data_IF_760646892783
#
_entry.id   IF_760646892783
#
_cell.length_a   1.000
_cell.length_b   1.000
_cell.length_c   1.000
_cell.angle_alpha   90.00
_cell.angle_beta   90.00
_cell.angle_gamma   90.00
#
_symmetry.space_group_name_H-M   'P 1'
#
loop_
_entity.id
_entity.type
_entity.pdbx_description
1 polymer ?
#
# COMPACT_ATOMS: atom_id res chain seq x y z
N UNK A 1 14.25 18.57 7.71
CA UNK A 1 13.31 18.18 6.86
C UNK A 1 14.03 17.94 5.43
N UNK A 2 15.81 18.82 5.32
CA UNK A 2 16.24 18.63 3.91
C UNK A 2 16.85 17.43 3.79
N UNK A 3 16.94 16.62 4.82
CA UNK A 3 17.17 15.05 4.62
C UNK A 3 16.36 13.91 4.21
N UNK A 4 15.12 14.56 4.49
CA UNK A 4 13.83 13.49 4.06
C UNK A 4 13.64 13.35 2.39
N UNK A 5 13.44 14.99 1.98
CA UNK A 5 13.50 15.72 0.81
C UNK A 5 14.85 14.54 -0.52
N UNK A 6 16.29 14.76 0.01
CA UNK A 6 17.16 14.25 -0.82
C UNK A 6 17.28 12.70 -0.63
N UNK A 7 16.85 11.90 0.20
CA UNK A 7 16.17 10.34 0.37
C UNK A 7 15.17 10.17 -0.69
N UNK A 8 14.28 10.82 -0.71
CA UNK A 8 13.31 10.73 -1.84
C UNK A 8 13.65 10.96 -3.03
N UNK A 9 14.24 12.54 -3.41
CA UNK A 9 14.92 12.42 -4.66
C UNK A 9 15.84 11.38 -5.70
N UNK A 10 16.99 10.89 -4.28
CA UNK A 10 17.44 9.53 -4.51
C UNK A 10 16.34 8.55 -4.82
N UNK A 11 16.23 8.12 -3.99
CA UNK A 11 14.75 6.99 -4.24
C UNK A 11 14.14 7.02 -5.81
N UNK A 12 13.96 8.58 -6.01
CA UNK A 12 13.15 7.83 -7.84
C UNK A 12 13.87 8.54 -8.42
N UNK A 13 15.44 8.96 -8.05
CA UNK A 13 16.27 8.60 -9.22
C UNK A 13 16.35 6.96 -9.28
N UNK A 14 17.21 6.92 -8.48
CA UNK A 14 17.25 5.57 -8.76
C UNK A 14 16.48 4.15 -9.50
N UNK A 15 15.30 4.61 -8.77
CA UNK A 15 14.05 4.13 -9.53
C UNK A 15 13.82 3.95 -11.20
N UNK A 16 13.81 5.54 -11.28
CA UNK A 16 13.83 5.61 -12.32
C UNK A 16 14.76 5.31 -13.49
N UNK A 17 16.41 5.55 -12.96
CA UNK A 17 17.84 4.60 -13.47
C UNK A 17 17.17 2.74 -13.34
N UNK A 18 16.93 2.52 -12.76
CA UNK A 18 16.45 0.83 -13.07
C UNK A 18 15.54 0.52 -14.14
N UNK A 19 14.81 1.76 -14.03
CA UNK A 19 13.60 1.19 -15.49
C UNK A 19 13.89 1.26 -16.43
N UNK A 20 14.62 2.73 -17.03
CA UNK A 20 15.62 2.94 -18.07
C UNK A 20 16.46 1.52 -18.06
N UNK A 21 17.43 1.45 -17.36
CA UNK A 21 18.30 0.56 -17.34
C UNK A 21 18.11 -1.01 -18.03
N UNK A 22 16.50 -1.29 -17.06
CA UNK A 22 15.61 -2.13 -17.63
C UNK A 22 15.34 -2.87 -19.01
N UNK A 23 14.66 -1.46 -19.68
CA UNK A 23 14.14 -0.88 -20.76
C UNK A 23 15.56 -1.33 -21.82
N UNK A 24 16.69 -0.54 -21.79
CA UNK A 24 17.78 -0.31 -22.64
C UNK A 24 18.25 -2.49 -22.56
N UNK A 25 18.47 -2.93 -21.58
CA UNK A 25 18.30 -4.36 -21.60
C UNK A 25 17.63 -5.18 -22.03
N UNK A 26 16.32 -4.88 -22.49
CA UNK A 26 14.90 -5.55 -22.69
C UNK A 26 14.78 -5.23 -24.57
N UNK A 27 15.44 -4.16 -25.09
CA UNK A 27 15.64 -3.40 -26.02
C UNK A 27 16.02 -4.55 -27.31
N UNK A 28 17.39 -5.09 -26.67
CA UNK A 28 18.24 -6.06 -27.62
C UNK A 28 17.28 -7.50 -28.19
N UNK A 29 16.90 -7.91 -26.74
CA UNK A 29 15.62 -9.18 -26.54
C UNK A 29 14.82 -9.09 -27.78
N UNK A 30 13.93 -7.77 -27.33
CA UNK A 30 12.62 -7.54 -28.43
C UNK A 30 13.67 -7.44 -30.32
N UNK A 31 14.16 -7.08 -30.07
CA UNK A 31 14.73 -6.80 -31.86
C UNK A 31 15.14 -8.56 -32.15
N UNK A 32 15.65 -9.12 -31.22
CA UNK A 32 15.86 -10.32 -31.41
C UNK A 32 14.42 -11.20 -32.02
N UNK A 33 13.61 -11.28 -30.96
CA UNK A 33 12.23 -11.55 -30.94
C UNK A 33 11.86 -11.33 -32.27
N UNK A 34 11.55 -9.93 -32.62
CA UNK A 34 11.28 -9.62 -34.03
C UNK A 34 12.04 -10.42 -35.26
N UNK A 35 13.10 -10.35 -35.18
CA UNK A 35 14.32 -11.19 -36.15
C UNK A 35 13.68 -12.37 -36.25
N UNK A 36 13.42 -13.28 -35.48
CA UNK A 36 13.02 -14.85 -35.39
C UNK A 36 11.52 -15.04 -35.43
N UNK A 37 10.74 -14.41 -35.84
CA UNK A 37 9.60 -14.41 -37.11
C UNK A 37 9.98 -15.09 -38.33
N UNK A 38 9.18 -16.02 -38.48
CA UNK A 38 8.91 -16.53 -39.33
C UNK A 38 10.16 -17.79 -39.64
N UNK A 39 11.15 -17.52 -38.53
CA UNK A 39 12.07 -18.99 -38.55
C UNK A 39 11.28 -20.33 -38.08
N UNK A 40 12.18 -21.21 -37.58
CA UNK A 40 11.68 -22.64 -37.00
C UNK A 40 10.38 -22.51 -36.20
N UNK A 41 9.70 -22.89 -35.59
CA UNK A 41 8.70 -22.75 -34.43
C UNK A 41 9.29 -23.50 -33.77
N UNK A 42 10.80 -23.99 -33.35
CA UNK A 42 11.26 -23.73 -31.68
C UNK A 42 12.20 -23.18 -31.91
N UNK A 43 12.80 -21.92 -32.23
CA UNK A 43 13.29 -20.83 -32.51
C UNK A 43 12.12 -19.62 -31.86
N UNK A 44 10.96 -19.78 -32.26
CA UNK A 44 10.01 -18.91 -32.00
C UNK A 44 9.27 -19.22 -30.48
N UNK A 45 9.65 -20.59 -30.12
CA UNK A 45 9.05 -21.05 -28.77
C UNK A 45 9.86 -20.52 -27.53
N UNK A 46 11.42 -20.85 -28.05
CA UNK A 46 12.18 -20.54 -27.28
C UNK A 46 12.70 -19.36 -27.12
N UNK A 47 12.19 -18.38 -28.19
CA UNK A 47 12.35 -16.67 -28.07
C UNK A 47 11.52 -16.58 -27.19
N UNK A 48 9.99 -16.83 -27.18
CA UNK A 48 8.86 -16.37 -26.34
C UNK A 48 8.87 -16.76 -25.15
N UNK A 49 10.01 -17.96 -24.61
CA UNK A 49 9.97 -18.53 -23.15
C UNK A 49 11.16 -17.92 -22.48
N UNK A 50 12.38 -16.99 -23.31
CA UNK A 50 13.33 -16.12 -22.80
C UNK A 50 12.72 -15.04 -22.47
N UNK A 51 12.06 -14.12 -23.94
CA UNK A 51 11.14 -13.44 -23.20
C UNK A 51 10.64 -13.09 -21.87
N UNK A 52 9.78 -14.41 -22.03
CA UNK A 52 8.75 -14.35 -20.58
C UNK A 52 9.93 -14.85 -19.16
N UNK A 53 11.15 -15.23 -19.39
CA UNK A 53 11.95 -15.33 -18.15
C UNK A 53 12.77 -13.71 -18.02
N UNK A 54 13.02 -12.95 -19.09
CA UNK A 54 13.87 -11.83 -19.00
C UNK A 54 12.67 -11.24 -18.43
N UNK A 55 11.16 -11.13 -18.65
CA UNK A 55 10.15 -9.59 -18.13
C UNK A 55 10.30 -10.13 -16.38
N UNK A 56 9.79 -11.38 -16.35
CA UNK A 56 10.40 -11.83 -15.17
C UNK A 56 11.32 -11.33 -14.21
N UNK A 57 12.70 -11.56 -14.81
CA UNK A 57 13.44 -11.34 -14.13
C UNK A 57 13.98 -9.72 -13.70
N UNK A 58 13.21 -8.92 -15.04
CA UNK A 58 13.13 -7.39 -14.98
C UNK A 58 11.71 -7.07 -13.65
N UNK A 59 11.03 -7.65 -13.52
CA UNK A 59 10.30 -7.28 -12.23
C UNK A 59 10.89 -7.84 -10.71
N UNK A 60 11.67 -8.91 -11.11
CA UNK A 60 12.00 -9.20 -9.60
C UNK A 60 13.18 -7.88 -9.46
N UNK A 61 14.16 -7.43 -10.34
CA UNK A 61 15.04 -6.73 -10.04
C UNK A 61 14.29 -5.12 -9.09
N UNK A 62 13.47 -4.85 -9.82
CA UNK A 62 12.77 -3.45 -9.44
C UNK A 62 11.75 -4.04 -8.06
N UNK A 63 11.66 -4.82 -7.98
CA UNK A 63 11.04 -5.57 -6.94
C UNK A 63 11.61 -5.00 -5.78
N UNK A 64 12.98 -6.03 -5.85
CA UNK A 64 14.58 -5.69 -4.87
C UNK A 64 15.00 -4.76 -4.74
N UNK A 65 15.10 -3.93 -5.58
CA UNK A 65 15.32 -2.47 -5.64
C UNK A 65 14.15 -1.55 -4.60
N UNK A 66 13.07 -1.83 -4.39
CA UNK A 66 12.46 -1.06 -4.25
C UNK A 66 12.22 -1.31 -2.51
N UNK A 67 12.60 -2.82 -2.35
CA UNK A 67 12.52 -3.36 -1.02
C UNK A 67 14.23 -2.66 -0.45
N UNK A 68 15.10 -2.49 -1.27
CA UNK A 68 15.94 -1.63 -0.72
C UNK A 68 16.32 -0.26 -0.42
N UNK A 69 15.30 0.36 -1.37
CA UNK A 69 15.23 1.98 -1.34
C UNK A 69 14.51 2.26 0.18
N UNK A 70 13.14 1.11 0.26
CA UNK A 70 12.25 1.36 2.12
C UNK A 70 13.51 0.92 2.85
N UNK A 71 14.27 0.53 2.72
CA UNK A 71 15.21 -0.14 3.94
C UNK A 71 16.09 1.16 4.29
N UNK A 72 16.55 1.92 2.73
CA UNK A 72 17.42 3.03 2.94
C UNK A 72 16.58 4.13 3.38
N UNK A 73 15.20 4.30 3.11
CA UNK A 73 14.75 5.15 3.86
C UNK A 73 14.52 5.30 5.41
N UNK A 74 14.73 4.05 6.24
CA UNK A 74 14.47 3.83 7.36
C UNK A 74 13.49 4.10 7.96
N UNK A 75 12.10 3.35 7.72
CA UNK A 75 11.13 3.85 8.55
C UNK A 75 11.04 3.24 9.76
N UNK A 76 10.81 4.26 10.73
CA UNK A 76 10.60 3.93 11.93
C UNK A 76 9.40 2.95 12.32
N UNK A 77 8.53 2.52 11.66
CA UNK A 77 7.32 1.70 11.68
C UNK A 77 6.99 0.82 10.60
N UNK A 78 7.36 -0.07 10.53
CA UNK A 78 7.22 -1.41 9.83
C UNK A 78 5.91 -1.39 8.53
N UNK A 79 4.61 -0.67 9.58
CA UNK A 79 3.62 -0.75 9.06
C UNK A 79 3.74 0.33 7.78
N UNK A 80 4.35 1.31 7.51
CA UNK A 80 4.63 2.75 7.41
C UNK A 80 5.56 2.24 5.89
N UNK A 81 6.74 1.60 6.20
CA UNK A 81 7.32 1.08 5.42
C UNK A 81 6.98 0.35 4.37
N UNK A 82 5.99 -0.98 4.57
CA UNK A 82 4.75 -2.03 4.09
C UNK A 82 4.25 -1.09 3.08
N UNK A 83 3.30 -0.10 3.76
CA UNK A 83 2.67 0.45 2.85
C UNK A 83 3.49 1.89 1.62
N UNK A 84 4.42 2.02 1.65
CA UNK A 84 5.38 2.81 1.02
C UNK A 84 5.70 1.92 -0.05
N UNK A 85 6.16 0.49 0.25
CA UNK A 85 6.30 -0.47 -0.78
C UNK A 85 5.48 -0.70 -1.84
N UNK A 86 4.05 -1.05 -0.88
CA UNK A 86 3.13 -1.12 -1.77
C UNK A 86 2.63 0.17 -2.88
N UNK A 87 2.73 1.29 -2.36
CA UNK A 87 2.20 2.43 -3.16
C UNK A 87 3.37 2.85 -4.15
N UNK A 88 4.70 2.12 -3.87
CA UNK A 88 6.34 2.05 -5.09
C UNK A 88 6.15 1.42 -5.81
N UNK A 89 5.41 0.06 -5.64
CA UNK A 89 5.49 -1.07 -6.11
C UNK A 89 4.54 -1.62 -7.20
N UNK A 90 3.37 -1.15 -6.85
CA UNK A 90 2.11 -0.93 -7.87
C UNK A 90 2.20 0.25 -9.46
N UNK A 91 3.07 0.84 -9.18
CA UNK A 91 2.80 1.81 -10.17
C UNK A 91 3.92 1.40 -11.46
N UNK A 92 4.98 1.19 -10.44
CA UNK A 92 6.89 0.65 -11.54
C UNK A 92 6.12 -0.81 -11.76
N UNK A 93 5.53 -1.79 -11.55
CA UNK A 93 5.36 -2.70 -12.00
C UNK A 93 4.34 -2.94 -13.10
N UNK A 94 3.07 -2.14 -12.90
CA UNK A 94 2.26 -1.62 -13.59
C UNK A 94 2.87 -0.90 -15.04
N UNK A 95 3.58 -0.17 -15.25
CA UNK A 95 4.48 0.67 -15.73
C UNK A 95 4.98 -0.05 -17.06
N UNK A 96 5.62 -1.00 -16.07
CA UNK A 96 6.83 -2.04 -17.02
C UNK A 96 5.61 -2.94 -17.61
N UNK A 97 4.73 -3.50 -16.96
CA UNK A 97 3.47 -4.24 -18.10
C UNK A 97 2.85 -3.33 -19.25
N UNK A 98 3.48 -2.44 -18.93
CA UNK A 98 2.68 -1.42 -20.22
C UNK A 98 3.44 -1.21 -21.00
N UNK A 99 4.70 -1.26 -20.66
CA UNK A 99 5.53 -1.07 -21.58
C UNK A 99 6.02 -2.83 -22.55
N UNK A 100 5.93 -4.09 -21.74
CA UNK A 100 5.89 -5.23 -21.92
C UNK A 100 4.61 -4.99 -23.30
N UNK A 101 3.27 -4.50 -22.64
CA UNK A 101 1.79 -4.84 -23.76
C UNK A 101 2.30 -4.24 -24.91
N UNK A 102 3.04 -2.76 -24.97
CA UNK A 102 3.09 -2.01 -26.12
C UNK A 102 4.41 -3.05 -26.81
N UNK A 103 5.41 -3.58 -26.49
CA UNK A 103 6.28 -3.82 -27.24
C UNK A 103 5.44 -5.58 -28.08
N UNK A 104 4.87 -6.25 -26.79
CA UNK A 104 4.21 -7.28 -27.65
C UNK A 104 3.34 -7.24 -28.97
N UNK A 105 2.10 -5.42 -28.73
CA UNK A 105 1.63 -5.42 -29.89
C UNK A 105 2.54 -4.70 -31.35
N UNK A 106 3.29 -4.07 -30.79
CA UNK A 106 4.49 -3.49 -31.80
C UNK A 106 4.88 -5.07 -32.76
N UNK A 107 5.57 -5.95 -32.02
CA UNK A 107 5.99 -7.23 -32.91
C UNK A 107 5.11 -7.65 -33.71
N UNK A 108 3.65 -7.87 -32.34
CA UNK A 108 2.81 -8.75 -33.27
C UNK A 108 2.18 -7.50 -34.43
N UNK A 109 2.38 -6.69 -34.53
CA UNK A 109 1.68 -5.79 -35.88
C UNK A 109 2.99 -6.07 -36.92
N UNK A 110 4.02 -6.14 -36.42
CA UNK A 110 5.30 -6.11 -37.61
C UNK A 110 5.14 -7.60 -38.40
N UNK A 111 4.71 -8.72 -37.59
CA UNK A 111 4.48 -10.13 -37.88
C UNK A 111 3.31 -9.74 -39.02
N UNK A 112 2.44 -8.74 -38.76
CA UNK A 112 1.33 -8.76 -39.79
C UNK A 112 1.67 -7.99 -40.93
N UNK A 113 2.12 -7.08 -40.90
CA UNK A 113 2.78 -5.89 -42.09
C UNK A 113 3.46 -6.60 -42.65
N UNK A 114 4.39 -7.60 -42.37
CA UNK A 114 5.17 -8.35 -43.47
C UNK A 114 4.36 -9.39 -44.14
N UNK A 115 3.65 -9.42 -44.33
CA UNK A 115 2.34 -10.54 -44.37
C UNK A 115 1.14 -10.08 -45.68
N UNK A 116 0.93 -8.86 -45.22
CA UNK A 116 -0.51 -8.65 -45.42
C UNK A 116 -0.87 -6.98 -45.66
N UNK A 117 -0.06 -6.07 -46.51
CA UNK A 117 0.29 -4.72 -46.49
C UNK A 117 -0.55 -3.88 -46.90
N UNK A 118 -2.01 -4.11 -46.87
CA UNK A 118 -2.93 -3.04 -47.93
C UNK A 118 -3.81 -2.88 -47.21
N UNK A 119 -4.94 -3.68 -46.09
CA UNK A 119 -6.24 -3.81 -46.02
C UNK A 119 -6.34 -3.13 -44.46
N UNK A 120 -6.33 -2.11 -44.22
CA UNK A 120 -6.99 -1.32 -42.72
C UNK A 120 -8.26 -2.11 -42.44
N UNK A 121 -9.30 -2.35 -43.04
CA UNK A 121 -10.50 -2.52 -42.11
C UNK A 121 -9.87 -4.25 -41.75
N UNK A 122 -8.95 -5.55 -42.01
CA UNK A 122 -8.80 -6.22 -41.81
C UNK A 122 -7.63 -6.50 -40.87
N UNK A 123 -6.85 -5.25 -40.87
CA UNK A 123 -5.97 -5.27 -40.03
C UNK A 123 -6.70 -4.82 -38.21
N UNK A 124 -7.58 -3.99 -38.36
CA UNK A 124 -8.61 -3.75 -37.25
C UNK A 124 -9.14 -4.97 -36.48
N UNK A 125 -9.86 -5.90 -37.70
CA UNK A 125 -10.30 -7.50 -37.19
C UNK A 125 -9.59 -8.52 -36.66
N UNK A 126 -8.23 -8.70 -37.38
CA UNK A 126 -7.65 -9.73 -37.78
C UNK A 126 -5.80 -9.42 -37.06
N UNK A 127 -5.79 -8.37 -36.52
CA UNK A 127 -4.45 -7.98 -36.30
C UNK A 127 -4.97 -7.65 -34.79
N UNK A 128 -5.74 -7.56 -34.08
CA UNK A 128 -6.59 -7.46 -32.88
C UNK A 128 -6.38 -9.28 -32.44
N UNK A 129 -6.61 -9.92 -32.86
CA UNK A 129 -7.05 -11.73 -32.40
C UNK A 129 -5.91 -11.71 -32.44
N UNK A 130 -4.58 -11.83 -33.58
CA UNK A 130 -2.72 -11.78 -33.33
C UNK A 130 -2.63 -11.80 -31.99
N UNK A 131 -2.86 -10.12 -31.39
CA UNK A 131 -2.14 -9.34 -30.47
C UNK A 131 -2.93 -10.25 -29.25
N UNK A 132 -3.89 -10.52 -29.28
CA UNK A 132 -4.75 -11.22 -27.87
C UNK A 132 -4.35 -12.53 -27.94
N UNK A 133 -4.00 -13.09 -28.85
CA UNK A 133 -3.45 -14.60 -28.98
C UNK A 133 -1.74 -14.67 -27.96
N UNK A 134 -1.30 -13.68 -28.81
CA UNK A 134 0.24 -13.32 -28.36
C UNK A 134 0.49 -12.81 -26.56
N UNK A 135 -0.48 -12.11 -26.64
CA UNK A 135 -1.04 -11.67 -25.30
C UNK A 135 -1.16 -12.61 -23.86
N UNK A 136 -2.31 -13.53 -24.37
CA UNK A 136 -2.37 -14.83 -23.35
C UNK A 136 -0.96 -15.67 -23.55
N UNK A 137 -0.54 -16.10 -24.51
CA UNK A 137 1.04 -16.61 -24.36
C UNK A 137 1.79 -15.56 -23.64
N UNK A 138 1.86 -14.54 -23.79
CA UNK A 138 2.72 -13.94 -22.53
C UNK A 138 2.42 -13.70 -21.29
N UNK A 139 0.97 -13.50 -20.53
CA UNK A 139 0.43 -13.59 -20.03
C UNK A 139 0.47 -14.41 -18.54
N UNK A 140 -0.23 -15.81 -19.57
CA UNK A 140 -0.33 -16.73 -18.79
C UNK A 140 0.93 -17.48 -17.97
N UNK A 141 1.89 -18.16 -19.03
CA UNK A 141 3.46 -18.48 -18.79
C UNK A 141 4.33 -17.71 -17.92
N UNK A 142 4.16 -16.33 -18.53
CA UNK A 142 5.35 -15.52 -18.10
C UNK A 142 4.80 -14.37 -17.30
N UNK A 143 3.54 -14.04 -16.56
CA UNK A 143 3.19 -13.53 -15.42
C UNK A 143 2.69 -14.27 -14.71
N UNK A 144 1.75 -15.38 -15.08
CA UNK A 144 0.94 -16.10 -13.61
C UNK A 144 1.46 -17.17 -13.51
N UNK A 145 2.44 -18.05 -14.27
CA UNK A 145 3.46 -19.17 -13.91
C UNK A 145 4.30 -18.76 -13.37
N UNK A 146 5.91 -18.27 -14.23
CA UNK A 146 6.51 -18.43 -14.00
C UNK A 146 6.95 -17.71 -12.83
N UNK A 147 6.77 -16.24 -12.77
CA UNK A 147 6.98 -15.76 -11.51
C UNK A 147 6.63 -16.18 -9.91
N UNK A 148 5.57 -17.10 -9.85
CA UNK A 148 5.16 -17.77 -8.98
C UNK A 148 5.78 -19.10 -8.79
N UNK A 149 6.06 -19.66 -9.30
CA UNK A 149 6.96 -20.78 -9.12
C UNK A 149 8.80 -20.76 -9.43
N UNK A 150 8.92 -19.63 -9.82
CA UNK A 150 10.69 -19.40 -9.66
C UNK A 150 10.90 -18.70 -8.81
N UNK A 151 10.29 -17.52 -8.18
CA UNK A 151 10.44 -16.68 -6.79
C UNK A 151 10.75 -17.95 -5.79
N UNK A 152 9.75 -18.80 -5.33
CA UNK A 152 10.09 -19.50 -4.07
C UNK A 152 11.02 -20.55 -4.44
N UNK A 153 11.60 -20.61 -5.47
CA UNK A 153 12.86 -20.99 -5.44
C UNK A 153 13.75 -20.87 -5.51
N UNK A 154 13.93 -19.50 -6.05
CA UNK A 154 14.63 -18.44 -5.87
C UNK A 154 14.82 -17.74 -4.27
N UNK A 155 13.93 -17.40 -3.93
CA UNK A 155 14.12 -16.71 -2.59
C UNK A 155 14.24 -17.38 -1.27
N UNK A 156 13.38 -18.99 -1.43
CA UNK A 156 13.47 -19.63 -0.20
C UNK A 156 14.39 -21.34 -0.78
N UNK A 157 14.09 -21.74 -1.81
CA UNK A 157 14.88 -23.18 -1.59
C UNK A 157 16.61 -23.08 -1.93
N UNK A 158 16.33 -22.12 -2.93
CA UNK A 158 17.98 -21.77 -2.95
C UNK A 158 18.93 -21.55 -1.89
N UNK A 159 18.30 -20.28 -1.21
CA UNK A 159 19.04 -19.83 -0.04
C UNK A 159 18.85 -20.68 1.02
N UNK A 160 18.09 -21.52 1.08
CA UNK A 160 18.09 -22.71 2.43
C UNK A 160 19.14 -23.91 1.69
N UNK A 161 19.26 -24.53 0.53
CA UNK A 161 20.49 -24.82 0.31
C UNK A 161 21.67 -24.41 0.13
N UNK A 162 22.45 -23.01 -0.11
CA UNK A 162 23.09 -22.41 0.44
C UNK A 162 24.04 -22.41 2.00
N UNK A 163 22.64 -22.47 2.27
CA UNK A 163 22.73 -22.32 3.59
C UNK A 163 22.88 -23.58 4.47
N UNK A 164 22.24 -24.83 3.94
CA UNK A 164 22.59 -26.07 4.76
C UNK A 164 24.53 -26.66 4.06
N UNK A 165 24.81 -26.20 2.75
CA UNK A 165 26.05 -26.32 2.12
C UNK A 165 27.00 -25.75 2.95
N UNK A 166 26.47 -24.23 3.27
CA UNK A 166 27.89 -23.74 3.89
C UNK A 166 27.96 -24.05 5.28
N UNK A 167 26.62 -24.20 6.05
CA UNK A 167 26.84 -24.93 7.62
C UNK A 167 27.22 -26.03 7.76
N UNK A 168 27.14 -27.03 6.81
CA UNK A 168 27.76 -28.46 6.92
C UNK A 168 29.63 -28.02 6.41
N UNK A 169 30.03 -27.32 5.96
CA UNK A 169 31.04 -27.16 4.93
C UNK A 169 31.93 -26.41 6.15
N UNK A 170 31.76 -24.95 6.20
CA UNK A 170 32.56 -24.06 7.52
C UNK A 170 32.09 -24.65 8.53
N UNK A 171 33.19 -24.73 9.32
CA UNK A 171 33.45 -25.39 10.98
C UNK A 171 33.55 -23.95 11.76
N UNK A 172 33.70 -22.41 11.05
CA UNK A 172 33.77 -21.66 11.95
C UNK A 172 32.42 -20.88 11.92
N UNK A 173 31.45 -21.48 11.80
CA UNK A 173 30.33 -21.28 11.96
C UNK A 173 29.61 -21.95 13.15
N UNK A 174 29.24 -20.36 13.68
CA UNK A 174 28.78 -20.95 15.29
C UNK A 174 27.05 -21.38 15.35
N UNK A 175 26.68 -21.99 16.28
CA UNK A 175 25.29 -22.62 16.42
C UNK A 175 24.26 -21.57 16.12
N UNK A 176 24.94 -20.05 16.54
CA UNK A 176 23.42 -19.28 16.39
C UNK A 176 23.48 -18.80 15.13
N UNK A 177 24.91 -18.44 14.68
CA UNK A 177 25.06 -18.30 13.00
C UNK A 177 24.30 -18.92 11.88
N UNK A 178 24.21 -20.34 12.33
CA UNK A 178 23.51 -21.91 11.42
C UNK A 178 22.06 -21.29 12.03
N UNK A 179 22.05 -21.34 12.63
CA UNK A 179 20.34 -20.90 13.60
C UNK A 179 20.02 -19.42 12.49
N UNK A 180 20.69 -18.51 12.19
CA UNK A 180 20.41 -17.54 11.26
C UNK A 180 20.34 -17.86 9.72
N UNK A 181 21.63 -18.48 9.46
CA UNK A 181 21.38 -19.14 7.49
C UNK A 181 20.12 -19.85 7.47
N UNK A 182 19.52 -20.41 8.68
CA UNK A 182 18.57 -21.42 8.56
C UNK A 182 16.90 -20.77 8.53
N UNK A 183 17.14 -19.30 8.95
CA UNK A 183 15.81 -18.64 9.63
C UNK A 183 14.94 -18.48 8.23
N UNK A 184 13.70 -19.01 7.98
CA UNK A 184 12.69 -18.63 7.16
C UNK A 184 12.41 -17.00 7.43
N UNK A 185 12.73 -16.48 5.77
CA UNK A 185 12.28 -15.07 5.47
C UNK A 185 11.32 -14.98 5.82
N UNK A 186 10.75 -13.51 6.44
CA UNK A 186 9.97 -13.21 6.97
C UNK A 186 8.50 -13.31 6.09
N UNK A 187 7.29 -13.35 6.26
CA UNK A 187 6.04 -13.77 5.24
C UNK A 187 5.59 -12.21 4.68
N UNK A 188 6.11 -11.88 3.17
CA UNK A 188 5.94 -10.96 2.37
C UNK A 188 4.79 -10.76 1.89
N UNK A 189 3.17 -10.22 2.30
CA UNK A 189 1.94 -10.04 1.39
C UNK A 189 1.84 -9.24 0.55
N UNK A 190 2.93 -8.17 0.16
CA UNK A 190 2.93 -6.92 -0.24
C UNK A 190 3.36 -7.58 -1.92
N UNK A 191 4.43 -8.46 -1.97
CA UNK A 191 5.05 -8.98 -3.39
C UNK A 191 5.48 -10.15 -2.90
N UNK A 192 4.97 -11.09 -4.40
CA UNK A 192 3.92 -10.88 -5.15
C UNK A 192 2.61 -10.91 -4.72
N UNK A 193 2.23 -11.03 -3.87
CA UNK A 193 0.39 -11.30 -3.50
C UNK A 193 -0.60 -10.33 -3.89
N UNK A 194 -0.27 -8.90 -3.42
CA UNK A 194 -1.10 -7.80 -3.37
C UNK A 194 -0.86 -6.98 -4.60
N UNK A 195 0.53 -6.86 -4.92
CA UNK A 195 0.91 -6.34 -6.31
C UNK A 195 0.67 -7.17 -7.06
N UNK A 196 0.51 -7.90 -7.57
CA UNK A 196 0.72 -8.88 -9.18
C UNK A 196 -0.76 -9.17 -9.22
N UNK A 197 -1.95 -9.44 -7.97
CA UNK A 197 -3.21 -9.27 -8.16
C UNK A 197 -3.97 -8.29 -8.69
N UNK A 198 -3.22 -7.28 -8.18
CA UNK A 198 -3.89 -5.54 -9.09
C UNK A 198 -3.62 -6.04 -10.26
N UNK A 199 -1.84 -5.40 -10.48
CA UNK A 199 -1.39 -5.39 -11.44
C UNK A 199 -2.23 -6.53 -12.82
N UNK A 200 -2.28 -7.71 -12.39
CA UNK A 200 -2.44 -9.01 -13.58
C UNK A 200 -4.24 -8.51 -13.97
N UNK A 201 -4.63 -8.10 -12.55
CA UNK A 201 -6.48 -8.04 -13.15
C UNK A 201 -6.43 -7.02 -13.72
N UNK A 202 -5.72 -5.12 -13.56
CA UNK A 202 -5.51 -4.38 -13.95
C UNK A 202 -5.61 -4.69 -16.00
N UNK A 203 -4.14 -5.84 -16.24
CA UNK A 203 -3.91 -6.08 -17.28
C UNK A 203 -4.83 -6.84 -18.17
N UNK A 204 -5.69 -7.85 -17.25
CA UNK A 204 -6.65 -8.50 -18.04
C UNK A 204 -8.04 -7.28 -18.14
N UNK A 205 -8.23 -6.51 -17.52
CA UNK A 205 -9.53 -5.37 -17.78
C UNK A 205 -9.13 -4.65 -18.38
N UNK A 206 -7.70 -4.13 -18.89
CA UNK A 206 -7.20 -3.81 -20.48
C UNK A 206 -7.37 -4.73 -21.40
N UNK A 207 -7.82 -5.89 -21.70
CA UNK A 207 -7.40 -6.73 -23.11
C UNK A 207 -8.85 -6.27 -23.65
N UNK A 208 -10.12 -6.05 -22.67
CA UNK A 208 -11.68 -5.27 -23.03
C UNK A 208 -11.35 -4.41 -24.07
N UNK A 209 -10.64 -3.31 -24.12
CA UNK A 209 -10.48 -1.98 -24.86
C UNK A 209 -10.63 -2.67 -26.55
N UNK A 210 -10.48 -4.01 -26.64
CA UNK A 210 -10.66 -4.85 -28.04
C UNK A 210 -11.01 -6.06 -27.83
N UNK A 211 -12.47 -6.40 -27.65
CA UNK A 211 -13.03 -7.54 -27.20
C UNK A 211 -12.99 -9.01 -28.13
N UNK A 212 -13.07 -9.73 -27.77
CA UNK A 212 -12.85 -10.92 -28.88
C UNK A 212 -13.41 -12.19 -27.87
N UNK A 213 -13.66 -13.43 -29.31
CA UNK A 213 -14.22 -14.80 -28.75
C UNK A 213 -13.64 -15.38 -27.57
N UNK A 214 -11.95 -14.86 -28.12
CA UNK A 214 -11.22 -15.92 -27.00
C UNK A 214 -10.98 -14.95 -25.48
N UNK A 215 -11.82 -13.83 -24.98
CA UNK A 215 -11.48 -13.59 -24.02
C UNK A 215 -12.66 -14.51 -22.66
N UNK A 216 -12.85 -15.55 -22.62
CA UNK A 216 -13.41 -16.43 -21.96
C UNK A 216 -12.54 -17.21 -21.47
N UNK A 217 -10.98 -17.47 -22.17
CA UNK A 217 -10.08 -18.18 -21.77
C UNK A 217 -9.26 -17.44 -20.67
N UNK A 218 -9.19 -16.11 -21.10
CA UNK A 218 -8.31 -14.75 -20.46
C UNK A 218 -9.19 -14.80 -19.03
N UNK A 219 -10.13 -15.30 -18.98
CA UNK A 219 -10.82 -15.02 -17.48
C UNK A 219 -11.22 -16.19 -16.75
N UNK A 220 -10.88 -17.43 -17.86
CA UNK A 220 -10.34 -18.54 -16.90
C UNK A 220 -9.22 -18.80 -16.50
N UNK A 221 -8.04 -17.91 -17.19
CA UNK A 221 -7.04 -18.05 -16.73
C UNK A 221 -6.77 -16.98 -15.26
N UNK A 222 -7.44 -15.61 -15.38
CA UNK A 222 -7.52 -15.02 -14.25
C UNK A 222 -7.61 -15.63 -13.23
N UNK A 223 -9.28 -16.56 -13.25
CA UNK A 223 -9.72 -16.90 -11.92
C UNK A 223 -8.88 -18.21 -11.81
N UNK A 224 -8.23 -18.88 -12.40
CA UNK A 224 -7.13 -20.18 -11.89
C UNK A 224 -5.99 -19.37 -11.46
N UNK A 225 -5.58 -18.52 -11.87
CA UNK A 225 -4.71 -17.46 -11.01
C UNK A 225 -5.22 -16.73 -9.87
N UNK A 226 -6.20 -16.46 -9.62
CA UNK A 226 -6.60 -16.09 -8.37
C UNK A 226 -6.87 -17.70 -7.80
N UNK A 227 -7.13 -18.66 -7.88
CA UNK A 227 -7.00 -19.85 -6.94
C UNK A 227 -5.29 -20.15 -6.77
N UNK A 228 -4.92 -20.23 -7.78
CA UNK A 228 -3.46 -20.83 -7.61
C UNK A 228 -2.51 -19.99 -6.66
N UNK A 229 -2.65 -18.66 -6.63
CA UNK A 229 -1.90 -17.67 -6.40
C UNK A 229 -2.25 -17.79 -4.60
N UNK A 230 -3.55 -17.68 -4.39
CA UNK A 230 -3.91 -18.59 -2.98
C UNK A 230 -3.76 -19.23 -2.26
N UNK A 231 -3.48 -20.89 -3.38
CA UNK A 231 -2.88 -21.88 -3.09
C UNK A 231 -1.32 -22.13 -2.40
N UNK A 232 -0.88 -21.11 -3.49
CA UNK A 232 0.97 -21.02 -3.08
C UNK A 232 1.02 -20.31 -2.03
N UNK A 233 0.28 -18.76 -2.04
CA UNK A 233 0.61 -18.23 -0.79
C UNK A 233 0.13 -18.83 1.07
N UNK A 234 -0.97 -19.71 0.47
CA UNK A 234 -1.12 -20.24 1.96
C UNK A 234 0.17 -21.61 2.38
N UNK A 235 0.44 -22.17 1.22
CA UNK A 235 1.91 -22.97 1.34
C UNK A 235 2.96 -22.11 2.02
N UNK A 236 3.01 -21.14 1.22
CA UNK A 236 4.57 -20.51 1.82
C UNK A 236 4.56 -19.73 3.14
N UNK A 237 3.19 -19.44 3.44
CA UNK A 237 2.94 -18.65 4.51
C UNK A 237 3.11 -19.82 5.71
N UNK A 238 2.43 -20.72 5.72
CA UNK A 238 2.53 -22.00 6.53
C UNK A 238 3.14 -22.85 6.48
N UNK A 239 4.30 -23.01 5.55
CA UNK A 239 5.74 -24.00 5.46
C UNK A 239 6.82 -23.19 5.04
N UNK A 240 6.84 -21.92 4.42
CA UNK A 240 8.51 -21.17 3.71
C UNK A 240 8.67 -20.19 4.46
N UNK A 241 7.58 -19.25 5.08
CA UNK A 241 7.52 -17.96 5.43
C UNK A 241 7.62 -18.08 7.19
N UNK A 242 8.68 -17.14 8.07
CA UNK A 242 8.10 -16.82 9.66
C UNK A 242 7.21 -16.06 9.78
N UNK A 243 6.74 -15.71 11.06
CA UNK A 243 5.80 -14.93 11.07
C UNK A 243 5.64 -13.81 10.94
N UNK A 244 5.20 -12.99 10.15
CA UNK A 244 5.12 -11.04 10.31
C UNK A 244 3.96 -11.18 11.29
N UNK A 245 4.85 -9.10 11.57
CA UNK A 245 3.42 -8.66 12.38
C UNK A 245 2.55 -7.54 11.82
N UNK A 246 1.11 -7.75 11.42
CA UNK A 246 0.84 -6.59 11.08
C UNK A 246 -0.16 -5.73 12.16
N UNK A 247 0.60 -4.91 12.47
CA UNK A 247 -0.07 -4.26 14.12
C UNK A 247 -1.48 -2.93 12.98
N UNK A 248 -1.29 -3.05 12.19
CA UNK A 248 -2.60 -2.22 11.81
C UNK A 248 -3.46 -2.34 10.16
N UNK A 249 -4.47 -2.09 10.12
CA UNK A 249 -5.84 -2.05 8.59
C UNK A 249 -4.89 -1.42 7.86
N UNK A 250 -3.95 -0.39 7.87
CA UNK A 250 -3.36 0.72 7.04
C UNK A 250 -2.88 0.41 5.32
N UNK A 251 -2.23 -1.03 5.82
CA UNK A 251 -1.86 -1.84 4.23
C UNK A 251 -3.25 -2.28 3.86
N UNK A 252 -4.01 -3.07 3.93
CA UNK A 252 -5.43 -3.37 3.40
C UNK A 252 -5.97 -1.83 3.23
N UNK A 253 -6.14 -1.20 3.94
CA UNK A 253 -6.82 0.11 3.08
C UNK A 253 -6.04 0.58 2.10
N UNK A 254 -4.62 0.87 2.08
CA UNK A 254 -4.14 1.20 1.04
C UNK A 254 -4.15 0.63 0.10
N UNK A 255 -4.23 -0.98 0.39
CA UNK A 255 -4.90 -1.89 -0.96
C UNK A 255 -6.10 -1.81 -1.53
N UNK A 256 -6.96 -1.21 -0.78
CA UNK A 256 -8.69 -0.91 -1.19
C UNK A 256 -9.06 0.17 -2.08
N UNK A 257 -7.77 1.25 -1.74
CA UNK A 257 -8.16 2.06 -2.89
C UNK A 257 -6.93 1.59 -4.13
N UNK A 258 -5.80 1.33 -4.08
CA UNK A 258 -5.30 0.54 -5.33
C UNK A 258 -6.16 -0.42 -6.11
N UNK A 259 -6.90 -1.19 -5.91
CA UNK A 259 -7.97 -1.55 -6.06
C UNK A 259 -9.19 -1.00 -7.70
N UNK A 260 -8.85 0.46 -7.25
CA UNK A 260 -9.63 1.61 -7.93
C UNK A 260 -9.01 0.87 -9.58
N UNK A 261 -7.54 0.86 -9.73
CA UNK A 261 -7.56 0.91 -10.67
C UNK A 261 -7.66 -0.29 -11.97
N UNK A 262 -7.98 -1.35 -11.12
CA UNK A 262 -8.46 -2.54 -12.56
C UNK A 262 -10.20 -2.05 -12.73
N UNK A 263 -10.43 -1.55 -11.59
CA UNK A 263 -12.09 -1.32 -11.74
C UNK A 263 -12.77 -0.15 -12.89
N UNK A 264 -11.74 1.06 -12.49
CA UNK A 264 -11.67 2.05 -13.40
C UNK A 264 -11.14 1.62 -14.66
N UNK A 265 -10.17 0.91 -15.13
CA UNK A 265 -10.03 0.51 -16.86
C UNK A 265 -11.02 -0.40 -16.99
N UNK A 266 -11.91 -1.60 -16.34
CA UNK A 266 -13.00 -1.86 -16.95
C UNK A 266 -13.91 -0.54 -16.73
N UNK A 267 -14.17 0.27 -16.42
CA UNK A 267 -15.22 1.30 -16.36
C UNK A 267 -14.89 2.16 -17.40
N UNK A 268 -13.48 2.48 -17.92
CA UNK A 268 -12.85 2.93 -19.35
C UNK A 268 -13.28 2.59 -20.17
N UNK A 269 -12.84 1.15 -19.91
CA UNK A 269 -13.70 -0.10 -21.43
C UNK A 269 -14.99 0.35 -21.60
N UNK A 270 -16.18 0.40 -20.67
CA UNK A 270 -17.38 0.29 -20.83
C UNK A 270 -17.97 1.54 -21.52
N UNK A 271 -17.57 2.87 -20.80
CA UNK A 271 -17.86 3.92 -21.32
C UNK A 271 -17.06 4.14 -23.02
N UNK A 272 -16.11 3.33 -23.40
CA UNK A 272 -15.11 3.30 -24.62
C UNK A 272 -16.80 2.91 -25.84
N UNK A 273 -16.82 1.98 -24.97
CA UNK A 273 -18.32 1.18 -25.96
C UNK A 273 -19.57 1.73 -26.00
N UNK A 274 -20.00 2.27 -24.81
CA UNK A 274 -21.32 3.28 -24.71
C UNK A 274 -21.01 4.80 -25.72
N UNK A 275 -20.05 4.97 -25.37
CA UNK A 275 -19.76 6.40 -26.15
C UNK A 275 -19.75 6.37 -27.60
N UNK A 276 -20.02 8.15 -28.16
CA UNK A 276 -19.76 8.33 -29.84
C UNK A 276 -18.95 6.92 -30.46
N UNK A 277 -19.32 7.03 -32.16
CA UNK A 277 -19.07 5.67 -32.63
C UNK A 277 -17.67 6.25 -33.00
N UNK A 278 -17.70 7.67 -33.00
CA UNK A 278 -16.22 8.04 -33.36
C UNK A 278 -15.06 7.56 -32.39
N UNK A 279 -13.48 7.74 -32.95
CA UNK A 279 -12.76 7.18 -32.35
C UNK A 279 -12.45 8.32 -30.83
N UNK A 280 -12.23 9.57 -31.40
CA UNK A 280 -12.09 10.46 -30.26
C UNK A 280 -13.26 10.39 -28.69
N UNK A 281 -14.57 10.51 -29.57
CA UNK A 281 -15.64 10.37 -28.86
C UNK A 281 -16.12 9.02 -27.65
N UNK A 282 -15.27 7.82 -28.41
CA UNK A 282 -15.00 6.49 -27.82
C UNK A 282 -13.45 6.85 -26.90
N UNK A 283 -13.06 7.41 -27.24
CA UNK A 283 -11.56 7.55 -26.00
C UNK A 283 -11.76 7.95 -24.86
N UNK A 284 -12.75 9.79 -25.26
CA UNK A 284 -13.16 10.29 -24.31
C UNK A 284 -13.97 9.87 -23.36
N UNK A 285 -15.15 9.29 -24.22
CA UNK A 285 -16.04 8.72 -22.71
C UNK A 285 -15.43 7.47 -22.05
N UNK A 286 -14.20 6.87 -22.87
CA UNK A 286 -13.42 5.67 -21.73
C UNK A 286 -12.83 6.57 -20.56
N UNK A 287 -12.20 7.77 -21.07
CA UNK A 287 -10.85 8.63 -19.93
C UNK A 287 -12.19 9.28 -19.07
N UNK A 288 -12.87 9.55 -19.47
CA UNK A 288 -14.28 10.43 -18.82
C UNK A 288 -14.73 8.87 -17.15
N UNK A 289 -15.12 8.19 -18.22
CA UNK A 289 -15.82 6.96 -17.33
C UNK A 289 -14.32 6.25 -15.91
N UNK A 290 -13.38 5.96 -16.60
CA UNK A 290 -12.14 6.15 -15.58
C UNK A 290 -12.57 7.14 -14.56
N UNK A 291 -12.29 8.34 -14.90
CA UNK A 291 -12.33 9.20 -13.88
C UNK A 291 -12.87 9.44 -13.17
N UNK A 292 -14.04 9.35 -13.47
CA UNK A 292 -15.63 9.12 -12.71
C UNK A 292 -15.46 7.90 -11.65
N UNK A 293 -14.63 6.73 -12.36
CA UNK A 293 -14.80 5.60 -11.85
C UNK A 293 -14.50 6.10 -10.45
N UNK A 294 -12.48 6.13 -10.52
CA UNK A 294 -11.60 6.89 -9.68
C UNK A 294 -11.99 7.85 -8.54
N UNK A 295 -12.96 8.18 -8.74
CA UNK A 295 -13.85 9.58 -7.83
C UNK A 295 -14.24 8.65 -6.76
N UNK A 296 -15.30 8.03 -7.21
CA UNK A 296 -16.70 7.27 -6.31
C UNK A 296 -15.82 5.99 -5.79
N UNK A 297 -14.95 5.68 -6.32
CA UNK A 297 -14.46 4.29 -5.60
C UNK A 297 -13.80 5.17 -4.47
N UNK A 298 -12.45 6.18 -4.84
CA UNK A 298 -12.08 6.88 -3.36
C UNK A 298 -13.13 7.74 -2.30
N UNK A 299 -14.24 7.54 -3.02
CA UNK A 299 -15.47 8.00 -1.88
C UNK A 299 -15.93 6.95 -1.36
N UNK A 300 -16.40 5.90 -2.08
CA UNK A 300 -17.08 4.71 -1.61
C UNK A 300 -15.57 3.96 -0.27
N UNK A 301 -14.62 3.97 -0.41
CA UNK A 301 -13.76 3.50 0.26
C UNK A 301 -13.18 4.51 1.55
N UNK A 302 -13.51 6.11 1.19
CA UNK A 302 -13.29 7.21 2.26
C UNK A 302 -14.12 7.24 3.35
N UNK A 303 -15.54 6.60 2.82
CA UNK A 303 -16.76 7.13 4.20
C UNK A 303 -17.66 6.31 3.66
N UNK A 304 -17.88 4.74 2.56
CA UNK A 304 -18.77 3.67 3.34
C UNK A 304 -18.52 2.76 3.85
N UNK A 305 -16.65 2.20 3.27
CA UNK A 305 -16.21 0.95 4.02
C UNK A 305 -15.90 1.04 5.73
N UNK A 306 -15.53 2.35 5.84
CA UNK A 306 -15.51 2.60 7.33
C UNK A 306 -16.73 3.07 8.23
N UNK A 307 -17.97 3.06 7.70
CA UNK A 307 -18.94 3.17 7.96
C UNK A 307 -19.49 1.71 8.08
N UNK A 308 -19.51 1.25 6.91
CA UNK A 308 -20.08 -0.24 7.16
C UNK A 308 -19.75 -1.42 7.81
N UNK A 309 -18.08 -1.54 7.77
CA UNK A 309 -17.18 -2.25 8.89
C UNK A 309 -17.55 -1.80 9.98
N UNK A 310 -18.30 -0.92 10.60
CA UNK A 310 -18.13 0.11 11.59
C UNK A 310 -16.51 -0.01 12.69
N UNK A 311 -16.68 1.54 12.78
CA UNK A 311 -15.40 2.33 13.66
C UNK A 311 -15.18 1.37 14.49
N UNK A 312 -14.27 -0.19 14.35
CA UNK A 312 -13.98 -0.67 15.58
C UNK A 312 -13.56 0.07 16.28
N UNK A 313 -13.96 0.40 17.60
CA UNK A 313 -13.68 1.50 19.04
C UNK A 313 -12.67 0.88 19.50
N UNK A 314 -11.65 1.07 19.44
CA UNK A 314 -10.28 0.63 19.88
C UNK A 314 -10.57 0.38 21.38
N UNK A 315 -11.46 -0.50 21.56
CA UNK A 315 -11.59 -0.72 23.48
C UNK A 315 -10.17 -0.88 23.37
N UNK A 316 -10.36 0.59 24.59
CA UNK A 316 -8.73 0.79 24.89
C UNK A 316 -9.39 0.21 26.19
N UNK A 317 -8.57 -0.85 26.57
CA UNK A 317 -8.62 -2.41 27.52
C UNK A 317 -7.44 -1.57 28.53
N UNK A 318 -8.85 -1.72 29.54
CA UNK A 318 -8.47 -0.58 30.54
C UNK A 318 -7.67 -1.82 31.47
N UNK A 319 -6.79 -2.63 30.62
CA UNK A 319 -6.05 -3.68 31.37
C UNK A 319 -4.73 -3.56 31.42
N UNK A 320 -4.23 -3.76 33.25
CA UNK A 320 -2.65 -3.32 33.42
C UNK A 320 -1.83 -4.09 32.16
N UNK A 321 -0.75 -3.33 32.16
CA UNK A 321 0.30 -4.03 31.48
C UNK A 321 0.74 -5.66 32.13
N UNK A 322 0.64 -5.51 33.02
CA UNK A 322 1.19 -6.93 33.78
C UNK A 322 -0.32 -8.11 33.54
N UNK A 323 -1.57 -7.67 33.43
CA UNK A 323 -2.39 -8.09 33.17
C UNK A 323 -2.47 -8.72 31.75
N UNK A 324 -1.91 -8.01 30.50
CA UNK A 324 -1.66 -8.55 29.23
C UNK A 324 -0.40 -9.15 29.07
N UNK A 325 0.90 -9.29 30.09
CA UNK A 325 1.90 -10.25 29.54
C UNK A 325 1.99 -11.29 30.65
N UNK A 326 1.09 -11.12 31.56
CA UNK A 326 0.47 -12.39 32.43
C UNK A 326 -0.31 -13.57 31.68
N UNK A 327 -0.80 -12.52 30.72
CA UNK A 327 -1.85 -13.63 29.85
C UNK A 327 -0.91 -14.09 28.05
N UNK A 328 0.24 -13.15 28.30
CA UNK A 328 1.23 -13.36 27.19
C UNK A 328 2.32 -14.58 27.65
N UNK A 329 2.59 -15.93 26.92
CA UNK A 329 3.66 -16.69 27.72
C UNK A 329 4.77 -16.16 27.10
N UNK A 330 4.92 -15.32 25.60
CA UNK A 330 6.13 -15.02 25.24
C UNK A 330 5.86 -13.44 24.77
N UNK A 331 5.57 -12.32 26.03
CA UNK A 331 5.76 -11.14 25.19
C UNK A 331 6.94 -10.63 25.27
N UNK A 332 7.21 -9.92 24.29
CA UNK A 332 7.97 -8.10 24.17
C UNK A 332 7.90 -7.76 25.41
N UNK A 333 8.71 -7.85 26.71
CA UNK A 333 8.58 -6.97 27.61
C UNK A 333 9.90 -5.57 27.37
N UNK A 334 9.21 -4.24 28.18
CA UNK A 334 10.89 -3.68 28.18
C UNK A 334 11.84 -4.12 28.84
N UNK A 335 11.97 -5.88 29.59
CA UNK A 335 12.89 -6.21 29.87
C UNK A 335 14.08 -7.04 28.85
N UNK A 336 13.36 -7.48 28.33
CA UNK A 336 13.60 -8.32 27.53
C UNK A 336 14.09 -7.57 25.84
N UNK A 337 13.31 -6.56 25.88
CA UNK A 337 13.60 -6.01 24.90
C UNK A 337 15.04 -4.30 25.05
N UNK A 338 15.24 -4.57 26.13
CA UNK A 338 16.01 -3.62 26.50
C UNK A 338 17.70 -4.43 26.92
N UNK A 339 18.78 -4.22 25.35
CA UNK A 339 20.14 -4.77 26.06
C UNK A 339 20.44 -4.30 27.22
N UNK A 340 20.63 -3.43 27.79
CA UNK A 340 21.07 -3.02 29.16
C UNK A 340 20.47 -4.08 30.22
N UNK A 341 19.16 -4.01 29.88
CA UNK A 341 18.47 -4.54 31.05
C UNK A 341 18.90 -6.57 31.21
N UNK A 342 18.69 -6.89 29.67
CA UNK A 342 18.92 -8.14 29.42
C UNK A 342 20.78 -8.37 30.60
N UNK A 343 21.61 -7.38 29.54
CA UNK A 343 23.08 -7.74 30.23
C UNK A 343 23.15 -7.64 32.04
N UNK A 344 22.41 -6.96 32.45
CA UNK A 344 22.60 -6.49 34.05
C UNK A 344 21.53 -7.38 34.49
N UNK A 345 20.60 -8.68 33.90
CA UNK A 345 20.30 -9.71 34.53
C UNK A 345 21.89 -10.55 34.41
N UNK A 346 22.16 -11.00 33.50
CA UNK A 346 23.48 -11.66 32.97
C UNK A 346 24.40 -11.89 34.13
N UNK A 347 24.72 -10.05 34.68
CA UNK A 347 25.65 -9.71 35.75
C UNK A 347 25.20 -10.13 37.33
N UNK A 348 23.85 -10.57 37.54
CA UNK A 348 23.45 -10.74 38.84
C UNK A 348 23.43 -12.14 38.78
N UNK A 349 24.08 -12.45 40.20
CA UNK A 349 24.32 -14.15 40.33
C UNK A 349 22.44 -14.73 41.01
N UNK A 350 22.10 -15.65 40.24
CA UNK A 350 20.75 -16.31 41.10
C UNK A 350 19.62 -15.73 40.46
N UNK A 351 19.30 -14.77 39.39
CA UNK A 351 18.46 -14.18 38.59
C UNK A 351 18.04 -15.15 37.23
N UNK A 352 17.16 -15.82 36.96
CA UNK A 352 16.71 -16.45 35.49
C UNK A 352 17.14 -15.60 34.49
N UNK A 353 17.47 -16.47 33.38
CA UNK A 353 17.83 -15.62 32.57
C UNK A 353 17.24 -14.85 31.59
N UNK A 354 17.03 -13.81 31.43
CA UNK A 354 16.42 -12.65 30.75
C UNK A 354 17.10 -13.20 29.59
N UNK A 355 16.71 -13.45 28.21
CA UNK A 355 17.07 -13.59 27.11
C UNK A 355 16.46 -12.75 26.09
N UNK A 356 17.17 -12.24 25.32
CA UNK A 356 16.80 -10.61 24.59
C UNK A 356 16.05 -11.05 23.73
N UNK A 357 14.70 -10.03 23.27
CA UNK A 357 13.30 -10.15 22.55
C UNK A 357 13.60 -10.44 21.36
N UNK A 358 13.27 -12.07 20.41
CA UNK A 358 13.93 -12.27 19.20
C UNK A 358 12.33 -12.59 18.74
N UNK A 359 11.91 -11.95 17.41
CA UNK A 359 10.65 -12.50 17.04
C UNK A 359 11.07 -13.84 16.45
N UNK A 360 9.95 -14.91 16.38
CA UNK A 360 10.31 -16.26 16.38
C UNK A 360 11.08 -17.11 17.29
N UNK A 361 11.56 -16.52 18.39
CA UNK A 361 12.23 -17.18 19.69
C UNK A 361 11.27 -16.65 20.69
N UNK A 362 10.41 -16.90 21.00
CA UNK A 362 9.32 -16.30 21.76
C UNK A 362 9.52 -17.27 22.99
N UNK A 363 9.38 -18.86 22.48
CA UNK A 363 9.38 -19.98 23.27
C UNK A 363 11.16 -19.98 24.29
N UNK A 364 11.78 -19.04 23.79
CA UNK A 364 13.50 -18.71 24.99
C UNK A 364 12.56 -17.72 26.05
N UNK A 365 11.87 -17.07 26.34
CA UNK A 365 10.89 -15.89 26.67
C UNK A 365 10.03 -16.15 28.14
N UNK A 366 10.82 -17.60 28.67
CA UNK A 366 10.62 -18.25 30.06
C UNK A 366 10.21 -17.29 30.92
N UNK A 367 10.87 -16.35 31.17
CA UNK A 367 10.88 -15.72 32.66
C UNK A 367 10.34 -14.42 32.56
N UNK A 368 9.89 -13.80 31.58
CA UNK A 368 9.57 -12.45 31.04
C UNK A 368 8.46 -11.90 32.14
N UNK A 369 8.00 -12.46 32.11
CA UNK A 369 6.78 -12.32 32.82
C UNK A 369 6.65 -12.00 34.08
N UNK A 370 7.49 -12.66 34.98
CA UNK A 370 7.18 -12.41 36.67
C UNK A 370 8.16 -10.83 36.65
N UNK A 371 7.12 -10.28 37.93
CA UNK A 371 7.63 -9.38 38.22
C UNK A 371 8.18 -7.87 37.99
N UNK A 372 7.56 -7.21 37.17
CA UNK A 372 8.03 -6.19 36.93
C UNK A 372 7.36 -4.82 37.92
N UNK A 373 8.48 -4.33 38.65
CA UNK A 373 8.30 -3.61 40.08
C UNK A 373 7.98 -2.26 40.01
N UNK A 374 7.81 -1.88 38.77
CA UNK A 374 7.18 -0.41 38.28
C UNK A 374 5.60 -0.78 36.98
N UNK A 375 5.21 -1.43 37.38
CA UNK A 375 3.80 -1.71 36.44
C UNK A 375 2.74 -0.83 37.54
N UNK A 376 2.55 0.43 37.60
CA UNK A 376 1.53 1.15 38.04
C UNK A 376 0.76 1.12 36.64
N UNK A 377 -0.53 0.63 37.13
CA UNK A 377 -1.66 0.69 36.11
C UNK A 377 -1.42 2.28 34.95
N UNK A 378 -2.06 2.05 33.58
CA UNK A 378 -1.75 3.13 32.38
C UNK A 378 -2.52 4.41 32.89
N UNK A 379 -3.84 4.05 33.71
CA UNK A 379 -4.36 5.12 34.35
C UNK A 379 -3.32 6.36 34.42
N UNK A 380 -2.25 6.16 35.23
CA UNK A 380 -1.44 7.36 35.58
C UNK A 380 -1.62 8.33 34.47
N UNK A 381 -1.42 7.88 32.85
CA UNK A 381 -0.89 8.19 31.82
C UNK A 381 -1.99 8.97 31.41
N UNK A 382 -3.51 8.25 31.65
CA UNK A 382 -4.69 8.64 31.21
C UNK A 382 -4.40 10.28 32.26
N UNK A 383 -4.67 10.18 33.39
CA UNK A 383 -4.55 10.74 34.62
C UNK A 383 -3.90 12.16 34.08
N UNK A 384 -2.45 12.10 33.62
CA UNK A 384 -1.52 12.95 33.14
C UNK A 384 -1.99 13.60 32.24
N UNK A 385 -2.75 12.79 31.15
CA UNK A 385 -2.80 13.53 30.04
C UNK A 385 -4.16 14.58 30.53
N UNK A 386 -5.19 14.00 30.94
CA UNK A 386 -6.49 14.94 31.60
C UNK A 386 -5.69 15.72 32.62
N UNK A 387 -4.58 15.60 33.10
CA UNK A 387 -4.64 16.66 34.03
C UNK A 387 -3.75 17.83 33.06
N UNK A 388 -2.57 17.33 31.91
CA UNK A 388 -2.41 18.59 30.79
C UNK A 388 -3.38 18.81 30.39
N UNK A 389 -4.52 18.49 29.76
CA UNK A 389 -5.97 18.58 29.06
C UNK A 389 -6.33 19.96 29.58
N UNK A 390 -6.86 19.52 31.12
CA UNK A 390 -7.19 20.42 31.91
C UNK A 390 -6.79 21.85 32.50
N UNK A 391 -5.36 21.41 32.21
CA UNK A 391 -4.41 22.73 32.61
C UNK A 391 -4.59 23.54 31.06
N UNK A 392 -4.66 23.13 30.19
CA UNK A 392 -4.65 23.95 28.84
C UNK A 392 -6.30 24.40 28.93
N UNK A 393 -7.02 23.57 29.13
CA UNK A 393 -8.50 24.34 29.12
C UNK A 393 -8.36 25.14 29.92
N UNK A 394 -7.81 25.34 30.95
CA UNK A 394 -7.82 26.48 32.62
C UNK A 394 -7.48 27.73 32.20
N UNK A 395 -6.12 26.98 31.61
CA UNK A 395 -5.12 28.24 30.55
C UNK A 395 -5.84 29.00 29.37
N UNK A 396 -6.53 28.07 28.61
CA UNK A 396 -7.55 29.17 28.04
C UNK A 396 -8.44 29.90 28.14
N UNK A 397 -9.17 29.18 29.12
CA UNK A 397 -10.17 30.10 30.10
C UNK A 397 -9.69 31.46 30.56
N UNK A 398 -8.40 31.29 31.24
CA UNK A 398 -8.26 32.35 31.68
C UNK A 398 -7.54 33.42 30.71
N UNK A 399 -7.02 33.06 29.35
CA UNK A 399 -6.91 33.99 28.62
C UNK A 399 -8.04 34.67 27.70
N UNK A 400 -8.77 33.82 27.96
CA UNK A 400 -10.30 34.36 27.39
C UNK A 400 -10.81 35.23 28.77
N UNK A 401 -10.59 34.99 29.52
CA UNK A 401 -11.11 36.13 30.45
C UNK A 401 -10.41 37.33 30.58
N UNK A 402 -8.58 37.29 30.50
CA UNK A 402 -7.88 38.63 30.08
C UNK A 402 -8.62 39.55 29.21
N UNK A 403 -9.03 38.58 27.67
CA UNK A 403 -9.06 39.24 26.90
C UNK A 403 -10.74 40.38 26.90
N UNK A 404 -11.19 39.51 27.62
CA UNK A 404 -12.47 40.06 28.04
C UNK A 404 -12.10 40.99 29.05
N UNK A 405 -11.18 40.80 30.04
CA UNK A 405 -10.97 42.50 30.85
C UNK A 405 -10.54 43.47 29.76
N UNK A 406 -9.85 43.17 29.37
CA UNK A 406 -8.93 44.05 28.59
C UNK A 406 -10.10 45.08 27.28
N UNK A 407 -11.05 44.01 26.91
CA UNK A 407 -11.91 44.74 25.95
C UNK A 407 -12.51 45.87 26.88
N UNK A 408 -12.63 45.19 28.43
CA UNK A 408 -13.98 46.28 28.93
C UNK A 408 -13.32 47.48 29.57
N UNK A 409 -11.74 47.58 29.86
CA UNK A 409 -10.94 48.62 29.89
C UNK A 409 -10.70 49.81 29.28
N UNK A 410 -10.54 49.02 28.19
CA UNK A 410 -10.87 49.94 26.68
C UNK A 410 -12.21 50.36 26.74
N UNK A 411 -13.21 49.96 26.75
CA UNK A 411 -14.93 50.82 27.26
C UNK A 411 -15.36 51.70 27.82
N UNK A 412 -14.32 51.30 29.42
CA UNK A 412 -14.57 52.71 30.71
C UNK A 412 -13.30 53.62 29.90
N UNK A 413 -12.80 53.82 29.30
CA UNK A 413 -11.19 54.49 28.85
C UNK A 413 -12.18 54.94 27.60
N UNK A 414 -12.57 54.16 26.81
CA UNK A 414 -13.62 55.37 25.81
C UNK A 414 -14.56 56.11 26.09
N UNK A 415 -15.53 55.47 27.43
CA UNK A 415 -16.67 55.94 28.23
C UNK A 415 -16.25 57.52 28.41
N UNK A 416 -14.84 57.60 29.00
CA UNK A 416 -14.43 58.98 29.46
C UNK A 416 -14.07 59.89 28.44
N UNK A 417 -13.39 59.42 27.81
CA UNK A 417 -12.75 60.01 26.58
C UNK A 417 -14.16 61.04 25.70
N UNK A 418 -15.02 60.14 25.75
CA UNK A 418 -16.78 60.85 25.45
C UNK A 418 -17.63 61.57 26.11
N UNK A 419 -17.31 61.51 27.58
CA UNK A 419 -17.57 62.17 28.21
C UNK A 419 -17.27 63.58 28.55
N UNK A 420 -15.91 63.93 27.76
CA UNK A 420 -15.90 65.42 27.65
C UNK A 420 -15.75 66.01 25.96
N UNK A 421 -16.50 65.40 25.19
CA UNK A 421 -17.50 65.61 24.09
C UNK A 421 -18.71 65.81 23.41
N UNK A 422 -19.10 65.50 24.42
CA UNK A 422 -20.30 65.57 24.62
C UNK A 422 -20.89 67.01 25.09
N UNK A 423 -20.48 67.65 24.73
CA UNK A 423 -21.45 69.42 25.48
C UNK A 423 -21.03 70.65 23.91
N UNK A 424 -20.90 69.72 22.80
CA UNK A 424 -20.64 70.38 21.41
C UNK A 424 -21.69 69.78 20.64
N UNK A 425 -22.60 68.79 21.10
CA UNK A 425 -23.35 67.98 20.01
C UNK A 425 -24.46 67.71 20.10
N UNK A 426 -25.31 68.75 20.69
CA UNK A 426 -26.77 68.24 21.38
C UNK A 426 -27.33 69.22 20.42
N UNK A 427 -27.10 69.73 19.13
CA UNK A 427 -28.13 70.20 18.02
C UNK A 427 -27.88 69.86 16.88
N UNK A 428 -27.41 68.79 16.55
CA UNK A 428 -27.65 68.24 15.23
C UNK A 428 -27.90 66.35 15.28
N UNK A 429 -29.09 66.03 15.38
CA UNK A 429 -29.06 64.83 15.61
C UNK A 429 -30.62 64.46 16.28
N UNK A 430 -31.77 65.33 16.73
CA UNK A 430 -33.08 65.04 15.88
C UNK A 430 -33.39 64.87 15.22
N UNK A 431 -33.30 63.92 13.95
CA UNK A 431 -34.22 63.24 12.72
C UNK A 431 -33.30 62.03 12.31
N UNK A 432 -33.48 60.80 13.12
CA UNK A 432 -33.47 59.62 11.80
C UNK A 432 -33.50 58.40 13.17
N UNK A 433 -34.85 58.40 13.49
CA UNK A 433 -35.24 57.01 14.45
C UNK A 433 -36.80 56.66 13.56
N UNK A 434 -36.45 55.47 12.75
CA UNK A 434 -37.65 54.36 12.48
C UNK A 434 -36.92 53.55 11.34
N UNK A 435 -37.31 52.54 11.73
CA UNK A 435 -37.00 51.42 10.78
C UNK A 435 -35.69 50.46 10.76
N UNK A 436 -35.10 49.37 11.40
CA UNK A 436 -35.97 47.98 11.42
C UNK A 436 -35.30 47.14 12.72
N UNK A 437 -35.66 46.42 13.55
CA UNK A 437 -36.82 45.82 13.71
C UNK A 437 -36.59 44.12 13.60
N UNK A 438 -36.03 43.27 14.60
CA UNK A 438 -36.33 41.69 14.36
C UNK A 438 -34.99 40.38 14.14
N UNK A 439 -34.31 39.82 14.60
CA UNK A 439 -34.54 39.13 15.94
C UNK A 439 -35.34 37.92 14.95
N UNK A 440 -34.97 36.78 15.84
CA UNK A 440 -35.35 34.81 15.80
C UNK A 440 -34.94 34.30 14.96
N UNK A 441 -34.50 33.01 15.11
CA UNK A 441 -34.51 31.82 16.09
C UNK A 441 -33.49 30.36 15.19
N UNK A 442 -32.62 29.58 15.90
CA UNK A 442 -33.21 28.43 16.68
C UNK A 442 -33.72 27.38 15.93
N UNK A 443 -33.34 25.92 16.12
CA UNK A 443 -33.42 24.96 16.21
C UNK A 443 -33.47 24.22 14.63
N UNK A 444 -33.42 23.03 14.06
CA UNK A 444 -33.44 21.55 15.20
C UNK A 444 -32.91 20.04 14.10
N UNK A 445 -32.32 19.00 15.55
CA UNK A 445 -32.63 17.81 15.33
C UNK A 445 -32.87 17.13 14.07
N UNK A 446 -32.22 16.22 13.19
CA UNK A 446 -31.86 14.87 14.11
C UNK A 446 -32.50 13.76 13.29
N UNK A 447 -31.63 12.67 12.98
CA UNK A 447 -32.18 11.17 12.54
C UNK A 447 -30.88 10.57 12.27
N UNK A 448 -31.33 9.17 12.73
CA UNK A 448 -31.92 7.84 12.61
C UNK A 448 -31.68 6.98 11.59
N UNK A 449 -31.35 5.69 12.52
CA UNK A 449 -31.04 4.83 11.99
C UNK A 449 -31.44 4.10 10.66
N UNK A 450 -30.63 3.24 9.68
CA UNK A 450 -30.79 2.09 9.35
C UNK A 450 -29.67 0.87 9.29
N UNK A 451 -29.84 -0.21 9.62
CA UNK A 451 -28.97 -1.29 9.54
C UNK A 451 -29.17 -2.16 8.43
N UNK A 452 -28.48 -2.07 7.57
CA UNK A 452 -28.31 -3.54 5.93
C UNK A 452 -27.51 -4.67 6.60
N UNK A 453 -28.20 -5.58 6.93
CA UNK A 453 -27.80 -6.58 6.74
C UNK A 453 -27.30 -7.03 5.32
N UNK A 454 -26.05 -7.83 5.23
CA UNK A 454 -25.76 -8.15 3.67
C UNK A 454 -25.13 -9.66 4.41
N UNK A 455 -25.70 -10.57 3.65
CA UNK A 455 -25.50 -12.43 3.69
C UNK A 455 -24.33 -12.36 2.38
N UNK A 456 -23.01 -12.92 2.64
CA UNK A 456 -22.31 -13.60 1.80
C UNK A 456 -22.60 -14.22 0.67
#
# INVERSE_FOLDING_TARGET
MCTRYLRLAFCILVLTSVMVLWTLLYWPWSAFSWRTIGSSAYVSYAANLMLGLVIALGNSIVGQTIVMLTDYFDFRYQNRAHMVYLLAIVPCVFINIFADLYVTMGTAMAVYNAHNATNVSWISYNGLRLVMSDLFDLLVPGYILLPYMGEPMMTVLLPYWISIWRVKRDTRITAEHSERLMEAPPADIINPPYCDIICATSTFMLTFLAPSSTHWKLYLALLFFAVFVYLINRVRILRWQSAAQFNTSDLHIAESYLWALPLALLAAVFGSHIGPQDRSGSIGAGVLAFILHCVFHFIFVRWVVPWSCGRSEKKNSARSYNELIGKLSAAATYRNTNPIEVLKNHSSEGSGSLVFFRPGKEYLQTDSSKNYKNDEPAMRYTHGLQQVATHAAQQAAHAAQHAAAATGQGFSSAAVATGKGFSTGVHAAQHAAAATGGAISKNRTGAGSASVVFVL
#
